data_IF_718240188518
#
_entry.id   IF_718240188518
#
_cell.length_a   1.000
_cell.length_b   1.000
_cell.length_c   1.000
_cell.angle_alpha   90.00
_cell.angle_beta   90.00
_cell.angle_gamma   90.00
#
_symmetry.space_group_name_H-M   'P 1'
#
loop_
_entity.id
_entity.type
_entity.pdbx_description
1 polymer ?
#
# COMPACT_ATOMS: atom_id res chain seq x y z
N UNK A 1 -6.24 -14.61 -38.80
CA UNK A 1 -5.45 -14.43 -39.45
C UNK A 1 -4.25 -14.11 -38.53
N UNK A 2 -2.85 -14.19 -38.62
CA UNK A 2 -2.04 -13.71 -37.77
C UNK A 2 -1.58 -12.04 -38.44
N UNK A 3 -1.68 -12.07 -39.65
CA UNK A 3 -1.76 -10.79 -39.88
C UNK A 3 -2.32 -9.89 -39.48
N UNK A 4 -3.80 -10.20 -39.05
CA UNK A 4 -4.91 -9.23 -38.71
C UNK A 4 -4.24 -8.66 -36.66
N UNK A 5 -3.80 -9.80 -36.25
CA UNK A 5 -3.08 -9.71 -34.87
C UNK A 5 -1.82 -9.12 -34.83
N UNK A 6 -1.29 -9.29 -35.90
CA UNK A 6 0.15 -8.06 -35.90
C UNK A 6 -0.08 -6.89 -36.28
N UNK A 7 -0.73 -6.56 -36.83
CA UNK A 7 -1.60 -5.17 -37.44
C UNK A 7 -2.31 -4.41 -36.14
N UNK A 8 -2.52 -5.16 -35.39
CA UNK A 8 -3.09 -4.73 -34.28
C UNK A 8 -2.36 -4.31 -32.91
N UNK A 9 -0.99 -5.38 -32.67
CA UNK A 9 -0.09 -5.12 -31.73
C UNK A 9 0.74 -3.89 -32.52
N UNK A 10 1.38 -3.57 -33.49
CA UNK A 10 2.02 -2.60 -33.88
C UNK A 10 0.78 -1.30 -33.82
N UNK A 11 -0.56 -1.22 -34.06
CA UNK A 11 -1.40 -0.02 -33.62
C UNK A 11 -1.29 0.41 -31.80
N UNK A 12 -1.49 -1.07 -31.21
CA UNK A 12 -1.16 -0.51 -30.23
C UNK A 12 -0.27 -0.42 -29.03
N UNK A 13 1.38 -0.54 -29.85
CA UNK A 13 2.65 -0.04 -29.37
C UNK A 13 2.42 1.33 -29.91
N UNK A 14 2.37 1.68 -30.82
CA UNK A 14 2.44 3.30 -31.44
C UNK A 14 1.44 4.27 -30.83
N UNK A 15 0.10 3.95 -30.62
CA UNK A 15 -1.10 4.24 -29.58
C UNK A 15 -0.04 4.82 -28.15
N UNK A 16 0.49 3.57 -27.65
CA UNK A 16 0.99 3.82 -26.22
C UNK A 16 1.82 4.79 -26.12
N UNK A 17 3.05 4.40 -27.34
CA UNK A 17 4.11 5.76 -27.14
C UNK A 17 3.55 6.57 -27.92
N UNK A 18 2.91 7.25 -28.67
CA UNK A 18 2.36 8.72 -28.39
C UNK A 18 1.52 9.04 -27.61
N UNK A 19 0.58 8.34 -27.08
CA UNK A 19 0.20 8.67 -25.36
C UNK A 19 1.14 8.45 -24.57
N UNK A 20 2.20 8.31 -24.34
CA UNK A 20 3.29 8.32 -23.54
C UNK A 20 4.28 9.74 -23.90
N UNK A 21 4.44 9.92 -25.08
CA UNK A 21 4.79 11.31 -25.52
C UNK A 21 4.68 12.47 -25.55
N UNK A 22 3.22 12.50 -25.13
CA UNK A 22 2.23 13.52 -24.98
C UNK A 22 1.99 14.06 -23.35
N UNK A 23 2.99 13.15 -22.35
CA UNK A 23 2.22 12.99 -21.19
C UNK A 23 1.34 12.53 -20.64
N UNK A 24 0.52 12.16 -21.59
CA UNK A 24 -1.45 11.18 -20.92
C UNK A 24 -1.11 9.96 -20.17
N UNK A 25 0.41 9.45 -20.58
CA UNK A 25 0.47 7.99 -19.63
C UNK A 25 1.86 8.90 -18.56
N UNK A 26 1.91 9.11 -17.13
CA UNK A 26 2.64 9.36 -17.09
C UNK A 26 2.74 8.14 -15.41
N UNK A 27 3.74 7.20 -15.95
CA UNK A 27 3.89 6.69 -14.44
C UNK A 27 3.81 6.92 -13.18
N UNK A 28 4.71 7.63 -13.21
CA UNK A 28 5.41 8.46 -12.21
C UNK A 28 4.24 8.78 -11.06
N UNK A 29 3.46 9.68 -12.03
CA UNK A 29 2.44 10.38 -11.04
C UNK A 29 1.17 9.46 -10.92
N UNK A 30 1.00 8.53 -11.83
CA UNK A 30 -0.02 7.20 -11.50
C UNK A 30 0.81 6.79 -10.25
N UNK A 31 1.75 6.36 -9.98
CA UNK A 31 2.50 5.72 -8.86
C UNK A 31 2.59 6.63 -7.54
N UNK A 32 2.93 7.83 -8.13
CA UNK A 32 2.61 8.88 -6.57
C UNK A 32 1.21 8.58 -6.10
N UNK A 33 0.08 8.93 -7.32
CA UNK A 33 -0.98 9.09 -6.74
C UNK A 33 -1.56 7.66 -5.94
N UNK A 34 -1.07 6.83 -6.71
CA UNK A 34 -1.34 5.30 -5.78
C UNK A 34 -0.91 5.17 -4.71
N UNK A 35 0.61 5.44 -3.93
CA UNK A 35 1.09 5.70 -2.79
C UNK A 35 0.08 6.22 -2.24
N UNK A 36 -0.28 8.05 -2.12
CA UNK A 36 -1.06 8.54 -1.62
C UNK A 36 -2.70 8.57 -1.25
N UNK A 37 -3.00 7.53 -2.23
CA UNK A 37 -4.45 6.87 -2.30
C UNK A 37 -4.74 5.65 -0.82
N UNK A 38 -2.91 5.02 -0.98
CA UNK A 38 -2.95 3.87 0.07
C UNK A 38 -2.71 4.69 1.34
N UNK A 39 -1.86 5.47 1.49
CA UNK A 39 -1.69 6.06 2.70
C UNK A 39 -2.71 6.48 3.76
N UNK A 40 -3.54 7.30 2.56
CA UNK A 40 -4.88 7.57 3.20
C UNK A 40 -5.98 6.58 3.38
N UNK A 41 -6.66 5.56 2.74
CA UNK A 41 -7.09 5.06 3.04
C UNK A 41 -7.46 3.47 3.23
N UNK A 42 -6.07 3.04 3.15
CA UNK A 42 -5.36 1.57 3.48
C UNK A 42 -4.05 1.67 3.60
N UNK A 43 -3.43 1.69 4.88
CA UNK A 43 -2.45 2.11 4.54
C UNK A 43 -1.61 0.50 4.57
N UNK A 44 -0.38 0.68 3.96
CA UNK A 44 0.79 -0.51 3.52
C UNK A 44 1.73 -0.48 3.94
N UNK A 45 2.14 -1.66 3.74
CA UNK A 45 3.80 -1.81 3.98
C UNK A 45 4.02 -1.38 2.56
N UNK A 46 5.64 -0.84 2.61
CA UNK A 46 6.15 -0.46 1.57
C UNK A 46 6.46 -1.66 0.19
N UNK A 47 6.63 -2.89 0.49
CA UNK A 47 7.09 -4.38 0.10
C UNK A 47 5.35 -4.79 -0.37
N UNK A 48 4.53 -4.25 0.38
CA UNK A 48 3.21 -4.43 -0.14
C UNK A 48 2.63 -3.46 -1.52
N UNK A 49 2.95 -2.11 -1.10
CA UNK A 49 2.87 -1.19 -2.31
C UNK A 49 3.67 -1.13 -3.51
N UNK A 50 5.22 -2.10 -3.65
CA UNK A 50 5.69 -2.24 -4.35
C UNK A 50 4.89 -3.80 -5.50
N UNK A 51 4.74 -3.95 -4.50
CA UNK A 51 4.07 -5.73 -5.32
C UNK A 51 2.50 -4.87 -5.97
N UNK A 52 1.84 -4.39 -5.26
CA UNK A 52 0.62 -3.85 -6.26
C UNK A 52 1.46 -2.80 -7.79
N UNK A 53 2.21 -2.29 -7.76
CA UNK A 53 2.46 -0.73 -8.46
C UNK A 53 3.48 -2.59 -9.61
N UNK A 54 4.04 -2.89 -9.11
CA UNK A 54 4.30 -4.22 -10.21
C UNK A 54 3.62 -4.22 -11.28
N UNK A 55 2.02 -5.52 -10.15
CA UNK A 55 1.36 -5.57 -10.61
C UNK A 55 0.36 -4.79 -12.06
N UNK A 56 0.74 -4.01 -11.80
CA UNK A 56 -0.03 -2.29 -12.36
C UNK A 56 1.03 -2.41 -13.83
N UNK A 57 1.66 -2.69 -13.64
CA UNK A 57 2.84 -2.69 -14.97
C UNK A 57 3.70 -1.57 -14.81
N UNK A 58 3.67 -0.78 -13.61
CA UNK A 58 4.89 0.13 -13.35
C UNK A 58 5.98 -0.37 -13.90
N UNK A 59 7.41 0.17 -13.87
CA UNK A 59 8.76 0.21 -13.86
C UNK A 59 9.45 0.38 -12.51
N UNK A 60 9.97 -0.96 -12.48
CA UNK A 60 10.92 -1.19 -10.93
C UNK A 60 11.53 0.16 -10.48
N UNK A 61 12.45 0.81 -11.84
CA UNK A 61 12.72 2.15 -11.59
C UNK A 61 11.66 3.20 -10.57
N UNK A 62 10.66 3.17 -11.67
CA UNK A 62 9.72 3.81 -11.01
C UNK A 62 8.85 4.13 -9.29
N UNK A 63 9.31 2.43 -9.71
CA UNK A 63 8.42 2.14 -7.92
C UNK A 63 9.72 2.79 -7.22
N UNK A 64 11.11 2.83 -7.12
CA UNK A 64 12.19 2.64 -6.14
C UNK A 64 12.16 4.18 -5.90
N UNK A 65 12.03 4.78 -7.03
CA UNK A 65 11.73 6.66 -6.88
C UNK A 65 10.78 6.50 -6.25
N UNK A 66 9.72 6.57 -6.90
CA UNK A 66 8.21 7.07 -5.70
C UNK A 66 8.15 6.24 -3.90
N UNK A 67 8.70 4.58 -3.80
CA UNK A 67 8.75 4.96 -2.33
C UNK A 67 10.11 4.95 -1.45
N UNK A 68 11.00 5.36 -2.43
CA UNK A 68 12.28 6.16 -1.75
C UNK A 68 11.96 7.43 -0.74
N UNK A 69 11.89 7.38 0.47
CA UNK A 69 11.36 7.49 1.50
C UNK A 69 10.19 8.54 1.03
N UNK A 70 9.20 7.87 0.89
CA UNK A 70 7.78 8.75 1.19
C UNK A 70 6.85 7.64 2.04
N UNK A 71 7.28 6.35 2.33
CA UNK A 71 6.61 5.80 3.20
C UNK A 71 7.19 5.47 4.38
N UNK A 72 6.80 6.08 5.37
CA UNK A 72 7.17 5.29 6.94
C UNK A 72 6.23 4.22 7.07
N UNK A 73 7.21 3.13 7.31
CA UNK A 73 6.66 1.45 7.53
C UNK A 73 5.72 1.77 8.97
N UNK A 74 6.62 2.62 9.70
CA UNK A 74 6.25 2.83 11.26
C UNK A 74 4.88 3.13 11.68
N UNK A 75 4.40 4.93 10.65
CA UNK A 75 3.77 5.44 10.82
C UNK A 75 2.38 5.02 10.21
N UNK A 76 2.84 4.07 9.36
CA UNK A 76 1.30 3.50 8.03
C UNK A 76 1.11 2.52 8.98
N UNK A 77 1.87 1.55 9.64
CA UNK A 77 1.56 0.37 10.62
C UNK A 77 0.68 1.31 11.96
N UNK A 78 0.88 2.26 12.12
CA UNK A 78 0.38 2.60 13.57
C UNK A 78 -1.09 3.05 13.14
N UNK A 79 -1.24 3.87 11.41
CA UNK A 79 -1.95 4.92 11.28
C UNK A 79 -3.15 3.18 10.71
N UNK A 80 -2.46 2.14 10.64
CA UNK A 80 -3.18 1.39 10.41
C UNK A 80 -4.21 0.50 11.65
N UNK A 81 -3.37 0.28 12.59
CA UNK A 81 -3.59 -0.04 13.87
C UNK A 81 -4.90 0.80 14.16
N UNK A 82 -4.73 1.98 14.71
CA UNK A 82 -5.86 3.22 14.93
C UNK A 82 -7.42 2.71 14.09
N UNK A 83 -6.89 2.53 13.10
CA UNK A 83 -8.18 2.37 12.76
C UNK A 83 -8.80 0.91 12.90
N UNK A 84 -8.27 -0.03 13.14
CA UNK A 84 -9.13 -1.14 13.76
C UNK A 84 -9.42 -1.29 15.07
N UNK A 85 -8.55 -0.47 15.70
CA UNK A 85 -8.28 -0.48 17.49
C UNK A 85 -9.71 0.26 17.89
N UNK A 86 -10.52 1.12 17.39
CA UNK A 86 -11.88 1.36 17.56
C UNK A 86 -12.80 0.31 17.72
N UNK A 87 -12.72 -0.92 16.22
CA UNK A 87 -13.76 -1.62 16.22
C UNK A 87 -13.17 -3.10 17.25
N UNK A 88 -11.98 -2.79 17.70
CA UNK A 88 -11.60 -4.16 18.71
C UNK A 88 -11.98 -3.59 19.83
N UNK A 89 -12.28 -2.72 20.51
CA UNK A 89 -12.29 -2.09 21.99
C UNK A 89 -12.57 -2.97 23.38
N UNK A 90 -13.69 -3.90 22.49
CA UNK A 90 -14.25 -4.99 23.50
C UNK A 90 -13.39 -6.26 23.31
N UNK A 91 -12.30 -6.54 22.37
CA UNK A 91 -11.67 -7.47 23.10
C UNK A 91 -10.70 -7.76 24.00
N UNK A 92 -10.71 -8.75 24.58
CA UNK A 92 -9.52 -9.36 25.58
C UNK A 92 -8.33 -8.80 24.61
N UNK A 93 -7.16 -8.68 25.57
CA UNK A 93 -5.38 -8.09 25.46
C UNK A 93 -4.96 -9.64 24.48
N UNK A 94 -5.52 -11.22 24.50
CA UNK A 94 -5.32 -11.53 23.68
C UNK A 94 -5.45 -11.88 22.66
N UNK A 95 -6.36 -12.02 22.16
CA UNK A 95 -7.37 -11.85 21.01
C UNK A 95 -7.14 -10.63 20.39
N UNK A 96 -6.98 -9.56 20.49
CA UNK A 96 -7.19 -8.26 20.33
C UNK A 96 -5.48 -7.87 19.37
N UNK A 97 -4.56 -8.58 20.01
CA UNK A 97 -3.28 -8.87 19.54
C UNK A 97 -2.94 -9.74 18.83
N UNK A 98 -3.39 -10.96 19.06
CA UNK A 98 -3.66 -12.10 17.26
C UNK A 98 -4.20 -11.40 16.63
N UNK A 99 -5.23 -10.44 16.03
CA UNK A 99 -6.12 -10.31 15.39
C UNK A 99 -5.81 -9.39 14.86
N UNK A 100 -4.66 -8.12 15.52
CA UNK A 100 -4.10 -7.12 14.80
C UNK A 100 -2.37 -7.42 14.00
N UNK A 101 -2.11 -8.69 15.13
CA UNK A 101 -1.03 -9.06 14.13
C UNK A 101 -1.29 -9.75 12.65
N UNK A 102 -2.35 -10.14 12.67
CA UNK A 102 -2.70 -10.81 11.71
C UNK A 102 -3.18 -9.40 10.65
N UNK A 103 -3.92 -8.81 10.70
CA UNK A 103 -4.30 -7.64 10.25
C UNK A 103 -3.01 -6.78 9.41
N UNK A 104 -2.22 -6.86 10.49
CA UNK A 104 -0.79 -5.96 9.69
C UNK A 104 -0.21 -6.68 9.25
N UNK A 105 0.26 -8.17 9.32
CA UNK A 105 0.81 -9.05 8.31
C UNK A 105 0.04 -9.21 7.25
N UNK A 106 -1.00 -8.76 6.86
CA UNK A 106 -1.66 -8.95 5.68
C UNK A 106 -1.46 -8.01 5.36
N UNK A 107 -0.97 -6.63 5.25
CA UNK A 107 -0.62 -5.37 4.75
C UNK A 107 0.90 -5.42 4.10
N UNK A 108 1.39 -6.18 4.99
CA UNK A 108 3.16 -6.34 4.41
C UNK A 108 3.81 -5.86 5.34
N UNK A 109 3.48 -5.70 6.45
CA UNK A 109 4.09 -5.29 7.56
C UNK A 109 5.17 -6.14 8.48
N UNK A 110 6.03 -6.16 8.36
CA UNK A 110 7.35 -7.04 9.25
C UNK A 110 7.23 -7.51 10.54
N UNK A 111 7.41 -8.50 11.07
CA UNK A 111 6.94 -8.91 12.46
C UNK A 111 7.59 -7.61 13.41
N UNK A 112 8.51 -7.12 13.52
CA UNK A 112 9.48 -6.00 13.82
C UNK A 112 8.28 -4.84 14.22
N UNK A 113 8.23 -3.83 12.89
CA UNK A 113 6.84 -2.95 12.55
C UNK A 113 5.54 -3.44 14.08
N UNK A 114 5.25 -4.70 13.59
CA UNK A 114 4.19 -4.93 13.89
C UNK A 114 4.17 -5.31 15.61
N UNK A 115 5.44 -5.90 16.29
CA UNK A 115 5.22 -5.89 17.36
C UNK A 115 5.46 -4.44 18.21
N UNK A 116 6.37 -3.52 17.53
CA UNK A 116 5.74 -2.22 18.43
C UNK A 116 4.86 -1.64 18.09
N UNK A 117 4.19 -1.66 17.33
CA UNK A 117 2.72 -1.15 16.89
C UNK A 117 1.45 -1.67 17.86
N UNK A 118 2.20 -3.16 18.27
CA UNK A 118 1.06 -3.84 18.97
C UNK A 118 0.66 -3.51 20.58
N UNK A 119 1.85 -3.10 20.98
CA UNK A 119 1.83 -2.53 22.46
C UNK A 119 1.51 -1.39 22.29
N UNK A 120 1.85 -0.39 21.44
CA UNK A 120 1.26 1.25 21.94
C UNK A 120 -0.23 1.05 21.22
N UNK A 121 -0.76 0.30 20.25
CA UNK A 121 -2.26 0.14 20.04
C UNK A 121 -3.28 -0.30 20.82
N UNK A 122 -2.72 -0.90 21.66
CA UNK A 122 -3.52 -1.35 22.91
C UNK A 122 -3.52 -0.67 23.57
N UNK A 123 -2.19 0.05 24.08
CA UNK A 123 -2.20 1.08 25.44
C UNK A 123 -3.18 2.37 24.94
N UNK A 124 -3.37 2.75 23.31
CA UNK A 124 -4.16 4.08 22.74
C UNK A 124 -5.80 3.70 22.96
N UNK A 125 -6.00 2.41 23.18
CA UNK A 125 -7.40 1.75 23.25
C UNK A 125 -7.91 2.02 24.75
N UNK A 126 -6.94 1.82 25.41
CA UNK A 126 -7.55 1.44 27.09
C UNK A 126 -7.77 3.39 27.53
N UNK A 127 -6.68 4.13 27.21
CA UNK A 127 -6.67 5.57 27.07
C UNK A 127 -8.26 5.99 26.28
N UNK A 128 -8.28 5.88 25.54
CA UNK A 128 -9.52 6.29 24.64
C UNK A 128 -10.54 5.58 25.37
N UNK A 129 -10.87 4.39 26.45
CA UNK A 129 -11.87 3.59 27.27
C UNK A 129 -12.07 4.11 28.31
N UNK A 130 -11.30 4.97 28.83
CA UNK A 130 -11.39 5.14 30.14
C UNK A 130 -11.25 7.06 29.99
N UNK A 131 -11.52 7.36 28.76
CA UNK A 131 -11.85 8.65 28.41
C UNK A 131 -13.71 9.30 28.31
#
# INVERSE_FOLDING_TARGET
>A
SRQKESLAEAHIDWVTDKLLEQGYLNDEEFARFWVEQRNQFKPLAPRALRYELLRKGIAERTIESVLDGAVDADAAAAQAARSQARRWRTLDKETFRKKMAAFLQRRGFSWAVVRDVLEQSWQEMLDENDA
#
